data_IF_805485014573
#
_entry.id   IF_805485014573
#
_cell.length_a   1.000
_cell.length_b   1.000
_cell.length_c   1.000
_cell.angle_alpha   90.00
_cell.angle_beta   90.00
_cell.angle_gamma   90.00
#
_symmetry.space_group_name_H-M   'P 1'
#
loop_
_entity.id
_entity.type
_entity.pdbx_description
1 polymer ?
#
# COMPACT_ATOMS: atom_id res chain seq x y z
N UNK A 1 -35.06 -1.20 82.66
CA UNK A 1 -34.15 0.21 82.79
C UNK A 1 -34.13 1.67 81.64
N UNK A 2 -33.69 2.81 82.34
CA UNK A 2 -33.84 3.57 81.57
C UNK A 2 -32.70 3.82 81.00
N UNK A 3 -32.50 5.09 80.21
CA UNK A 3 -31.61 5.94 79.90
C UNK A 3 -31.57 6.08 78.07
N UNK A 4 -32.03 6.81 76.58
CA UNK A 4 -31.38 8.17 76.82
C UNK A 4 -30.32 8.52 75.82
N UNK A 5 -30.15 9.39 75.34
CA UNK A 5 -29.47 10.21 74.80
C UNK A 5 -29.31 10.35 73.12
N UNK A 6 -29.50 10.36 72.54
CA UNK A 6 -30.01 12.46 71.96
C UNK A 6 -28.20 13.11 71.43
N UNK A 7 -28.32 13.65 70.29
CA UNK A 7 -28.00 14.75 69.45
C UNK A 7 -27.01 14.57 68.06
N UNK A 8 -28.04 14.86 66.96
CA UNK A 8 -27.53 15.74 66.22
C UNK A 8 -26.07 14.72 65.56
N UNK A 9 -25.82 15.18 64.19
CA UNK A 9 -25.41 16.39 63.40
C UNK A 9 -26.13 16.45 61.78
N UNK A 10 -27.15 17.36 61.21
CA UNK A 10 -26.96 17.76 60.16
C UNK A 10 -25.92 18.62 59.30
N UNK A 11 -24.52 17.76 58.96
CA UNK A 11 -23.02 18.35 57.89
C UNK A 11 -23.95 18.55 56.51
N UNK A 12 -24.31 20.14 56.18
CA UNK A 12 -24.14 20.85 54.89
C UNK A 12 -23.10 20.11 53.72
N UNK A 13 -22.78 20.26 52.79
CA UNK A 13 -21.69 20.58 52.11
C UNK A 13 -22.04 20.58 50.87
N UNK A 14 -22.42 21.52 50.06
CA UNK A 14 -21.98 22.06 48.39
C UNK A 14 -22.74 21.28 47.47
N UNK A 15 -23.97 22.15 47.08
CA UNK A 15 -23.92 22.52 45.60
C UNK A 15 -23.12 22.86 44.47
N UNK A 16 -22.72 22.21 43.73
CA UNK A 16 -21.77 23.03 42.93
C UNK A 16 -22.59 23.00 41.44
N UNK A 17 -23.32 23.80 41.34
CA UNK A 17 -23.06 24.71 39.79
C UNK A 17 -23.27 23.87 38.49
N UNK A 18 -24.14 24.45 37.80
CA UNK A 18 -24.48 24.70 36.76
C UNK A 18 -23.99 23.95 35.31
N UNK A 19 -25.56 23.85 34.67
CA UNK A 19 -25.75 22.94 33.13
C UNK A 19 -24.78 23.77 32.53
N UNK A 20 -23.23 23.28 32.14
CA UNK A 20 -23.22 24.14 30.72
C UNK A 20 -23.30 23.51 29.05
N UNK A 21 -24.07 24.53 28.36
CA UNK A 21 -25.06 24.65 27.61
C UNK A 21 -24.21 23.62 26.45
N UNK A 22 -24.56 23.21 25.51
CA UNK A 22 -24.22 22.87 23.82
C UNK A 22 -23.82 24.02 23.26
N UNK A 23 -22.20 23.63 23.23
CA UNK A 23 -22.23 24.75 21.79
C UNK A 23 -22.32 23.63 20.44
N UNK A 24 -23.56 23.66 19.77
CA UNK A 24 -23.61 23.53 18.28
C UNK A 24 -22.33 23.74 17.32
N UNK A 25 -21.47 22.90 17.47
CA UNK A 25 -20.45 23.40 16.39
C UNK A 25 -20.79 22.79 15.00
N UNK A 26 -21.62 23.95 14.44
CA UNK A 26 -21.62 23.80 13.09
C UNK A 26 -20.92 23.50 12.12
N UNK A 27 -20.80 22.15 11.93
CA UNK A 27 -19.69 21.76 10.88
C UNK A 27 -20.23 22.23 9.50
N UNK A 28 -19.10 23.29 8.88
CA UNK A 28 -19.13 23.68 8.12
C UNK A 28 -18.99 22.11 7.16
N UNK A 29 -20.02 22.61 5.85
CA UNK A 29 -19.91 20.75 5.02
C UNK A 29 -18.58 21.58 3.89
N UNK A 30 -17.84 20.44 3.72
CA UNK A 30 -16.66 20.11 3.39
C UNK A 30 -16.95 20.59 1.39
N UNK A 31 -16.66 21.76 1.01
CA UNK A 31 -17.03 21.82 -0.14
C UNK A 31 -15.92 20.43 -0.94
N UNK A 32 -16.66 19.72 -1.29
CA UNK A 32 -15.88 18.71 -2.33
C UNK A 32 -15.23 19.37 -3.51
N UNK A 33 -13.82 19.55 -3.63
CA UNK A 33 -13.12 20.37 -4.64
C UNK A 33 -13.21 19.18 -5.58
N UNK A 34 -13.54 20.03 -6.68
CA UNK A 34 -13.54 19.43 -7.98
C UNK A 34 -11.78 18.44 -8.57
N UNK A 35 -12.53 17.06 -7.90
CA UNK A 35 -11.21 16.22 -8.81
C UNK A 35 -10.96 16.24 -10.01
N UNK A 36 -10.34 16.97 -10.15
CA UNK A 36 -9.60 17.08 -11.75
C UNK A 36 -8.78 15.23 -12.15
N UNK A 37 -10.06 14.90 -12.95
CA UNK A 37 -10.13 13.65 -13.95
C UNK A 37 -8.87 13.98 -14.65
N UNK A 38 -8.00 12.73 -14.93
CA UNK A 38 -6.67 12.81 -15.52
C UNK A 38 -7.29 12.85 -16.77
N UNK A 39 -6.76 13.78 -17.87
CA UNK A 39 -7.28 13.58 -19.36
C UNK A 39 -6.28 12.36 -20.45
N UNK A 40 -4.81 12.53 -20.08
CA UNK A 40 -3.96 11.67 -20.51
C UNK A 40 -2.67 10.73 -19.70
N UNK A 41 -2.32 9.75 -19.89
CA UNK A 41 -1.41 8.97 -19.20
C UNK A 41 0.47 9.59 -19.30
N UNK A 42 0.02 10.23 -20.76
CA UNK A 42 1.26 10.57 -21.85
C UNK A 42 1.98 9.28 -22.19
N UNK A 43 1.93 7.88 -22.06
CA UNK A 43 2.05 6.67 -22.53
C UNK A 43 1.32 6.50 -23.87
N UNK A 44 1.98 6.38 -24.76
CA UNK A 44 1.19 5.27 -25.89
C UNK A 44 1.08 3.87 -25.28
N UNK A 45 -0.29 3.34 -25.70
CA UNK A 45 -1.18 2.18 -25.27
C UNK A 45 -0.95 2.04 -23.84
N UNK A 46 -0.97 2.91 -22.94
CA UNK A 46 -1.73 2.97 -21.85
C UNK A 46 -3.04 3.79 -21.73
N UNK A 47 -4.08 3.55 -21.84
CA UNK A 47 -5.55 4.14 -21.51
C UNK A 47 -5.26 4.89 -19.89
N UNK A 48 -6.48 5.96 -19.63
CA UNK A 48 -6.66 6.35 -18.48
C UNK A 48 -7.71 5.61 -17.68
N UNK A 49 -7.86 5.52 -16.24
CA UNK A 49 -8.67 4.10 -15.60
C UNK A 49 -10.00 5.63 -14.76
N UNK A 50 -10.45 6.10 -14.68
CA UNK A 50 -11.28 6.79 -14.16
C UNK A 50 -11.45 6.42 -12.46
N UNK A 51 -11.34 5.16 -12.34
CA UNK A 51 -11.18 4.68 -11.26
C UNK A 51 -10.33 3.65 -10.89
N UNK A 52 -9.04 4.26 -11.62
CA UNK A 52 -7.49 3.50 -11.24
C UNK A 52 -7.63 2.94 -9.91
N UNK A 53 -7.54 3.61 -8.70
CA UNK A 53 -7.19 3.16 -7.24
C UNK A 53 -7.81 1.90 -6.78
N UNK A 54 -9.36 1.94 -7.20
CA UNK A 54 -10.00 1.18 -6.83
C UNK A 54 -10.02 -0.36 -8.02
N UNK A 55 -9.97 -0.34 -9.14
CA UNK A 55 -9.60 -1.21 -9.89
C UNK A 55 -7.93 -1.97 -9.56
N UNK A 56 -7.13 -1.05 -8.82
CA UNK A 56 -5.46 -1.79 -7.92
C UNK A 56 -6.06 -1.98 -7.47
N UNK A 57 -6.59 -1.54 -5.70
CA UNK A 57 -7.17 -2.40 -5.00
C UNK A 57 -7.80 -3.95 -5.01
N UNK A 58 -8.50 -4.25 -6.19
CA UNK A 58 -8.94 -5.32 -6.31
C UNK A 58 -8.27 -6.38 -7.26
N UNK A 59 -7.37 -5.63 -8.21
CA UNK A 59 -6.11 -6.55 -8.83
C UNK A 59 -5.29 -7.35 -7.56
N UNK A 60 -4.81 -6.48 -6.52
CA UNK A 60 -4.16 -6.60 -5.59
C UNK A 60 -4.42 -7.49 -4.83
N UNK A 61 -5.63 -7.45 -4.01
CA UNK A 61 -6.50 -7.91 -3.49
C UNK A 61 -6.77 -9.84 -4.37
N UNK A 62 -6.64 -9.63 -5.56
CA UNK A 62 -6.88 -10.81 -6.30
C UNK A 62 -5.48 -11.62 -5.97
N UNK A 63 -4.09 -11.17 -6.59
CA UNK A 63 -2.86 -11.49 -6.17
C UNK A 63 -2.81 -12.38 -5.42
N UNK A 64 -3.17 -11.51 -3.83
CA UNK A 64 -2.90 -12.18 -3.05
C UNK A 64 -4.17 -13.42 -2.67
N UNK A 65 -4.98 -13.63 -3.36
CA UNK A 65 -5.52 -14.80 -2.86
C UNK A 65 -4.69 -16.09 -4.21
N UNK A 66 -4.81 -15.49 -5.41
CA UNK A 66 -4.00 -16.55 -6.01
C UNK A 66 -2.79 -16.79 -5.84
N UNK A 67 -1.95 -16.13 -5.27
CA UNK A 67 0.34 -16.62 -5.01
C UNK A 67 -0.32 -17.63 -3.70
N UNK A 68 -1.33 -17.95 -3.29
CA UNK A 68 -1.34 -19.12 -1.92
C UNK A 68 -1.19 -20.45 -2.80
N UNK A 69 -1.13 -20.36 -4.28
CA UNK A 69 -0.77 -21.82 -4.55
C UNK A 69 0.79 -21.96 -4.97
N UNK A 70 1.22 -21.47 -4.46
CA UNK A 70 3.08 -20.97 -4.04
C UNK A 70 3.10 -21.10 -3.11
N UNK A 71 4.21 -22.13 -2.67
CA UNK A 71 4.55 -22.85 -1.30
C UNK A 71 5.50 -21.81 -0.33
N UNK A 72 5.03 -21.43 0.44
CA UNK A 72 5.39 -20.15 1.77
C UNK A 72 7.49 -20.24 1.62
N UNK A 73 8.00 -21.00 1.60
CA UNK A 73 9.31 -21.08 1.32
C UNK A 73 9.80 -21.04 0.23
N UNK A 74 8.68 -20.13 -1.09
CA UNK A 74 9.30 -19.81 -2.67
C UNK A 74 9.46 -18.38 -1.81
N UNK A 75 10.58 -17.94 -2.29
CA UNK A 75 11.17 -16.53 -2.12
C UNK A 75 10.22 -15.39 -3.38
N UNK A 76 9.49 -16.67 -4.37
CA UNK A 76 8.85 -15.47 -4.81
C UNK A 76 7.69 -15.07 -4.46
N UNK A 77 7.14 -16.12 -3.55
CA UNK A 77 5.68 -15.41 -2.72
C UNK A 77 5.82 -14.78 -2.12
N UNK A 78 6.81 -14.59 -1.18
CA UNK A 78 7.44 -13.98 -0.50
C UNK A 78 7.50 -12.10 -0.47
N UNK A 79 8.33 -12.04 -2.15
CA UNK A 79 8.48 -10.75 -2.77
C UNK A 79 7.28 -10.02 -3.63
N UNK A 80 6.17 -11.30 -3.68
CA UNK A 80 4.82 -10.57 -4.41
C UNK A 80 3.97 -10.83 -3.40
N UNK A 81 3.64 -11.30 -2.04
CA UNK A 81 3.30 -10.75 -1.14
C UNK A 81 3.43 -9.83 -0.72
N UNK A 82 4.96 -9.12 -0.43
CA UNK A 82 5.48 -8.01 0.20
C UNK A 82 5.16 -6.36 -0.60
N UNK A 83 5.68 -6.99 -1.88
CA UNK A 83 4.72 -5.63 -2.88
C UNK A 83 2.90 -5.55 -2.64
N UNK A 84 2.81 -6.72 -2.70
CA UNK A 84 1.17 -6.34 -2.85
C UNK A 84 0.67 -5.69 -1.45
N UNK A 85 1.08 -5.90 -0.68
CA UNK A 85 1.07 -5.39 1.14
C UNK A 85 0.90 -4.17 0.73
N UNK A 86 2.22 -3.74 0.50
CA UNK A 86 2.80 -2.50 0.52
C UNK A 86 2.12 -1.54 -0.65
N UNK A 87 1.69 -1.43 -1.63
CA UNK A 87 1.07 -1.15 -2.53
C UNK A 87 -0.49 -0.97 -2.23
N UNK A 88 -1.06 -2.15 -1.41
CA UNK A 88 -2.17 -1.77 -0.67
C UNK A 88 -2.47 -1.47 0.53
N UNK A 89 -1.49 -0.74 1.04
CA UNK A 89 -1.52 0.18 2.25
C UNK A 89 -1.45 1.38 2.00
N UNK A 90 -1.17 1.61 0.67
CA UNK A 90 -1.42 3.23 0.42
C UNK A 90 -2.65 3.42 -0.15
N UNK A 91 -2.87 2.45 -1.28
CA UNK A 91 -4.20 2.46 -1.94
C UNK A 91 -5.56 2.18 -1.23
N UNK A 92 -4.98 1.93 0.07
CA UNK A 92 -6.21 2.11 1.42
C UNK A 92 -6.48 3.04 2.13
N UNK A 93 -5.57 4.29 1.92
CA UNK A 93 -5.40 5.68 2.55
C UNK A 93 -6.46 6.32 1.68
N UNK A 94 -7.09 7.46 2.08
CA UNK A 94 -7.85 8.46 1.68
C UNK A 94 -7.13 9.70 1.29
N UNK A 95 -6.57 9.68 0.21
CA UNK A 95 -5.24 10.58 -0.36
C UNK A 95 -5.69 10.55 -2.01
N UNK A 96 -5.50 11.75 -2.48
CA UNK A 96 -5.34 11.96 -4.17
C UNK A 96 -5.17 11.18 -4.52
N UNK A 97 -5.42 10.55 -6.09
CA UNK A 97 -4.34 9.53 -6.86
C UNK A 97 -2.90 9.86 -7.44
N UNK A 98 -2.57 11.48 -7.40
CA UNK A 98 -1.20 11.81 -7.47
C UNK A 98 -0.35 12.32 -6.16
N UNK A 99 -1.11 12.10 -5.26
CA UNK A 99 -0.38 11.54 -3.31
C UNK A 99 0.01 9.91 -3.50
N UNK A 100 -1.27 9.21 -4.21
CA UNK A 100 -0.63 7.67 -4.04
C UNK A 100 0.47 7.53 -5.18
N UNK A 101 0.43 7.95 -5.68
CA UNK A 101 1.46 7.79 -7.17
C UNK A 101 3.02 8.21 -6.40
N UNK A 102 3.28 9.54 -6.47
CA UNK A 102 4.25 10.19 -5.09
C UNK A 102 4.92 9.39 -4.00
N UNK A 103 3.32 8.58 -3.25
CA UNK A 103 4.07 7.91 -2.26
C UNK A 103 4.52 6.45 -2.58
N UNK A 104 3.97 5.76 -3.82
CA UNK A 104 4.74 4.09 -4.03
C UNK A 104 5.55 4.58 -4.96
N UNK A 105 5.75 5.62 -5.58
CA UNK A 105 6.84 6.35 -5.64
C UNK A 105 7.60 5.06 -7.66
N UNK A 106 6.43 4.57 -7.87
CA UNK A 106 6.73 3.49 -8.73
C UNK A 106 5.61 3.69 -10.27
N UNK A 107 5.62 4.96 -10.43
CA UNK A 107 4.59 5.53 -11.85
C UNK A 107 4.28 5.86 -11.81
N UNK A 108 2.55 5.67 -12.31
CA UNK A 108 1.50 6.10 -12.27
C UNK A 108 0.58 4.61 -11.74
N UNK A 109 -0.53 5.23 -11.61
CA UNK A 109 -1.75 4.13 -11.26
C UNK A 109 -1.75 3.47 -12.38
N UNK A 110 -2.35 3.57 -13.56
CA UNK A 110 -2.30 2.81 -14.86
C UNK A 110 -1.27 1.75 -14.80
N UNK A 111 -0.28 2.23 -14.61
CA UNK A 111 1.46 1.22 -14.91
C UNK A 111 1.28 0.23 -13.87
N UNK A 112 0.81 0.47 -12.86
CA UNK A 112 0.65 -0.84 -11.83
C UNK A 112 -0.07 -1.50 -11.59
N UNK A 113 -1.75 -0.84 -12.29
CA UNK A 113 -2.16 -2.09 -12.94
C UNK A 113 -2.14 -3.07 -14.21
N UNK A 114 -1.43 -2.46 -14.72
CA UNK A 114 -0.80 -2.96 -16.24
C UNK A 114 -0.15 -4.51 -15.18
N UNK A 115 0.97 -4.08 -14.37
CA UNK A 115 1.67 -4.70 -13.97
C UNK A 115 1.22 -5.86 -12.82
N UNK A 116 0.26 -5.13 -11.93
CA UNK A 116 -0.70 -6.22 -12.11
C UNK A 116 -1.50 -7.26 -12.33
N UNK A 117 -1.39 -7.04 -13.65
CA UNK A 117 -2.24 -7.72 -14.83
C UNK A 117 -1.94 -8.94 -15.08
N UNK A 118 -0.37 -8.86 -15.29
CA UNK A 118 1.24 -9.34 -15.71
C UNK A 118 0.91 -10.44 -14.61
N UNK A 119 1.13 -9.73 -13.37
CA UNK A 119 1.30 -10.56 -11.99
C UNK A 119 0.56 -11.93 -12.27
N UNK A 120 -1.07 -11.69 -12.43
CA UNK A 120 -1.73 -12.29 -12.37
C UNK A 120 -1.60 -13.76 -13.57
N UNK A 121 -1.10 -13.25 -14.50
CA UNK A 121 -0.81 -14.20 -15.82
C UNK A 121 0.28 -14.91 -15.37
N UNK A 122 1.30 -13.85 -14.27
CA UNK A 122 2.27 -14.67 -14.27
C UNK A 122 1.97 -16.26 -13.31
N UNK A 123 1.32 -16.00 -12.19
CA UNK A 123 1.54 -16.78 -11.31
C UNK A 123 1.31 -18.26 -11.42
N UNK A 124 0.04 -18.28 -12.73
CA UNK A 124 0.00 -20.04 -12.84
C UNK A 124 1.39 -20.31 -13.59
N UNK A 125 1.85 -19.48 -14.12
CA UNK A 125 3.14 -19.95 -15.24
C UNK A 125 3.79 -20.31 -13.76
N UNK A 126 4.52 -19.85 -12.82
CA UNK A 126 5.19 -20.27 -11.93
C UNK A 126 5.33 -21.02 -10.95
N UNK A 127 3.88 -21.12 -10.82
CA UNK A 127 3.21 -22.58 -10.27
C UNK A 127 3.15 -23.84 -10.89
N UNK A 128 3.17 -23.73 -12.47
CA UNK A 128 4.38 -24.89 -13.07
C UNK A 128 5.36 -24.84 -13.07
N UNK A 129 6.14 -23.94 -13.42
CA UNK A 129 7.58 -24.04 -13.90
C UNK A 129 8.66 -24.73 -12.61
N UNK A 130 7.77 -24.15 -11.35
CA UNK A 130 8.40 -24.29 -9.90
C UNK A 130 10.27 -24.04 -9.43
N UNK A 131 10.30 -22.57 -10.33
CA UNK A 131 11.96 -21.92 -10.17
C UNK A 131 12.48 -21.98 -8.83
N UNK A 132 11.51 -22.11 -7.46
CA UNK A 132 12.02 -22.25 -6.68
C UNK A 132 12.66 -23.56 -6.27
N UNK A 133 12.40 -25.05 -6.71
CA UNK A 133 13.03 -26.47 -7.11
C UNK A 133 13.82 -26.22 -7.83
N UNK A 134 15.27 -26.14 -6.91
CA UNK A 134 16.39 -26.88 -6.75
C UNK A 134 16.98 -28.18 -6.41
N UNK A 135 17.40 -28.71 -7.30
CA UNK A 135 17.75 -30.53 -7.89
C UNK A 135 19.46 -30.19 -6.45
N UNK A 136 18.90 -31.92 -5.33
CA UNK A 136 19.61 -31.40 -4.44
C UNK A 136 21.37 -31.78 -5.13
N UNK A 137 21.76 -30.72 -4.62
CA UNK A 137 23.42 -31.04 -4.98
C UNK A 137 23.68 -30.11 -6.32
N UNK A 138 23.22 -29.26 -6.75
CA UNK A 138 23.23 -28.33 -7.71
C UNK A 138 24.22 -27.42 -7.23
N UNK A 139 25.54 -27.12 -7.84
CA UNK A 139 26.55 -26.21 -7.61
C UNK A 139 26.44 -25.00 -8.82
N UNK A 140 26.45 -23.86 -7.94
CA UNK A 140 26.32 -22.79 -9.06
C UNK A 140 27.62 -22.13 -9.11
N UNK A 141 28.08 -22.12 -9.88
CA UNK A 141 29.47 -21.44 -10.16
C UNK A 141 29.26 -19.84 -10.55
N UNK A 142 29.54 -19.46 -9.26
CA UNK A 142 30.07 -17.95 -9.37
C UNK A 142 30.76 -17.27 -9.76
N UNK A 143 30.97 -16.60 -10.87
CA UNK A 143 32.50 -16.12 -11.58
C UNK A 143 32.07 -14.77 -11.24
N UNK A 144 33.35 -14.44 -10.35
CA UNK A 144 33.33 -12.43 -10.18
C UNK A 144 34.24 -12.32 -10.94
N UNK A 145 34.66 -11.57 -12.08
CA UNK A 145 35.27 -10.78 -12.43
C UNK A 145 35.77 -9.34 -11.84
N UNK A 146 36.91 -9.53 -10.99
CA UNK A 146 37.28 -8.29 -10.57
C UNK A 146 38.20 -7.37 -11.25
N UNK A 147 38.05 -7.79 -12.44
CA UNK A 147 38.91 -6.73 -13.88
C UNK A 147 37.32 -5.26 -13.40
N UNK A 148 38.70 -4.22 -13.13
CA UNK A 148 37.54 -2.93 -13.34
C UNK A 148 36.80 -2.94 -15.14
N UNK A 149 35.67 -2.59 -14.98
CA UNK A 149 34.57 -1.95 -15.95
C UNK A 149 35.54 -0.91 -16.33
N UNK A 150 36.31 -1.35 -18.17
CA UNK A 150 36.73 -0.16 -19.11
C UNK A 150 35.90 0.97 -18.68
N UNK A 151 36.27 2.31 -18.44
CA UNK A 151 35.84 3.57 -19.02
C UNK A 151 34.76 3.87 -19.99
N UNK A 152 33.43 4.01 -20.06
CA UNK A 152 32.89 4.29 -21.63
C UNK A 152 33.62 5.00 -22.44
N UNK A 153 34.03 4.62 -23.38
CA UNK A 153 35.06 5.36 -24.51
C UNK A 153 33.84 6.31 -24.94
N UNK A 154 34.00 8.19 -24.71
CA UNK A 154 33.62 8.87 -25.81
C UNK A 154 33.20 8.64 -27.32
N UNK A 155 31.76 8.25 -27.53
CA UNK A 155 30.94 8.14 -28.59
C UNK A 155 31.97 8.90 -30.19
N UNK A 156 32.74 10.03 -30.01
CA UNK A 156 33.30 11.07 -30.76
C UNK A 156 34.93 10.46 -31.49
N UNK A 157 34.92 9.53 -30.59
CA UNK A 157 36.66 8.72 -31.21
C UNK A 157 36.37 7.60 -32.10
N UNK A 158 34.92 7.10 -32.40
CA UNK A 158 34.75 5.88 -33.16
C UNK A 158 34.26 6.62 -34.61
N UNK A 159 34.22 7.29 -34.93
CA UNK A 159 34.14 7.89 -36.53
C UNK A 159 35.15 8.54 -37.10
N UNK A 160 36.78 8.32 -37.25
CA UNK A 160 37.72 8.61 -37.76
C UNK A 160 38.19 7.22 -38.65
#
# INVERSE_FOLDING_TARGET
MASSCMRQLATKYLLRTQHAGAVSVFALPQTQTARGYKTTTGIVGVEVDPNAPETLRHLLKKILREVKVIPENAQYRTSVEMMANERLAVVSKDISPEQMEDEIGQGQLEELILHAKDELSLIPKMAEWKPWDVPKGHKIRMIVDDEPVPEPVPEDEEKK
#
